data_IF_149426228741
#
_entry.id   IF_149426228741
#
_cell.length_a   1.000
_cell.length_b   1.000
_cell.length_c   1.000
_cell.angle_alpha   90.00
_cell.angle_beta   90.00
_cell.angle_gamma   90.00
#
_symmetry.space_group_name_H-M   'P 1'
#
loop_
_entity.id
_entity.type
_entity.pdbx_description
1 polymer ?
#
# COMPACT_ATOMS: atom_id res chain seq x y z
N UNK A 1 15.22 -59.67 -62.34
CA UNK A 1 15.67 -59.27 -60.97
C UNK A 1 14.93 -59.86 -59.86
N UNK A 2 15.69 -60.28 -58.40
CA UNK A 2 15.01 -61.21 -57.36
C UNK A 2 15.06 -60.05 -56.42
N UNK A 3 13.79 -60.35 -55.63
CA UNK A 3 13.58 -59.82 -54.19
C UNK A 3 14.49 -59.71 -53.33
N UNK A 4 15.05 -58.98 -52.46
CA UNK A 4 16.05 -59.18 -51.68
C UNK A 4 15.70 -59.95 -50.35
N UNK A 5 14.20 -60.18 -50.03
CA UNK A 5 13.71 -61.01 -49.52
C UNK A 5 13.72 -62.40 -49.31
N UNK A 6 13.30 -62.65 -50.49
CA UNK A 6 12.99 -64.12 -50.68
C UNK A 6 13.72 -64.30 -52.46
N UNK A 7 14.54 -64.99 -52.53
CA UNK A 7 15.14 -65.54 -53.49
C UNK A 7 14.02 -66.08 -54.48
N UNK A 8 13.02 -66.69 -54.34
CA UNK A 8 12.27 -67.63 -55.28
C UNK A 8 11.53 -66.79 -55.92
N UNK A 9 11.58 -64.81 -55.80
CA UNK A 9 10.01 -64.56 -56.07
C UNK A 9 10.86 -62.96 -57.09
N UNK A 10 10.56 -62.61 -58.02
CA UNK A 10 11.49 -61.86 -58.66
C UNK A 10 10.69 -60.46 -58.30
N UNK A 11 11.60 -59.61 -58.27
CA UNK A 11 11.13 -58.15 -57.83
C UNK A 11 10.35 -57.62 -58.79
N UNK A 12 9.46 -56.39 -58.58
CA UNK A 12 8.59 -55.94 -59.23
C UNK A 12 8.53 -54.11 -59.12
N UNK A 13 9.17 -53.88 -57.82
CA UNK A 13 9.13 -52.62 -57.11
C UNK A 13 10.66 -52.32 -56.97
N UNK A 14 11.02 -50.88 -56.28
CA UNK A 14 12.21 -50.02 -55.92
C UNK A 14 11.66 -49.74 -54.39
N UNK A 15 12.38 -50.12 -53.18
CA UNK A 15 12.37 -49.27 -52.10
C UNK A 15 12.65 -47.50 -52.43
N UNK A 16 12.20 -46.44 -52.57
CA UNK A 16 12.35 -44.88 -52.24
C UNK A 16 13.62 -44.88 -51.50
N UNK A 17 14.22 -45.26 -50.32
CA UNK A 17 14.67 -45.02 -49.59
C UNK A 17 16.43 -45.70 -49.04
N UNK A 18 16.21 -46.84 -49.50
CA UNK A 18 17.36 -48.13 -49.88
C UNK A 18 17.53 -48.64 -51.13
N UNK A 19 16.61 -48.25 -52.07
CA UNK A 19 17.14 -48.65 -53.58
C UNK A 19 16.96 -50.31 -53.90
N UNK A 20 16.36 -50.97 -53.03
CA UNK A 20 16.59 -51.97 -52.50
C UNK A 20 15.20 -52.71 -53.62
N UNK A 21 15.47 -54.13 -54.21
CA UNK A 21 14.52 -54.41 -54.87
C UNK A 21 13.61 -55.22 -54.27
N UNK A 22 12.13 -54.95 -54.43
CA UNK A 22 11.07 -55.97 -53.76
C UNK A 22 10.38 -56.47 -54.90
N UNK A 23 9.52 -57.49 -54.35
CA UNK A 23 8.12 -58.24 -54.78
C UNK A 23 7.25 -57.48 -54.09
N UNK A 24 5.78 -57.74 -54.75
CA UNK A 24 3.99 -56.95 -54.12
C UNK A 24 4.03 -57.09 -52.72
N UNK A 25 4.96 -58.35 -52.54
CA UNK A 25 4.06 -58.57 -50.86
C UNK A 25 5.15 -57.58 -49.79
N UNK A 26 6.16 -57.33 -50.22
CA UNK A 26 7.49 -56.87 -49.58
C UNK A 26 7.51 -55.41 -49.70
N UNK A 27 6.59 -54.88 -50.51
CA UNK A 27 6.30 -53.33 -50.38
C UNK A 27 5.11 -52.69 -49.63
N UNK A 28 5.45 -51.69 -49.19
CA UNK A 28 4.01 -51.06 -48.50
C UNK A 28 4.29 -49.76 -49.32
N UNK A 29 3.41 -49.07 -49.37
CA UNK A 29 2.97 -47.62 -50.32
C UNK A 29 2.59 -46.26 -49.26
N UNK A 30 3.41 -45.60 -48.74
CA UNK A 30 3.72 -44.71 -48.05
C UNK A 30 2.70 -43.29 -48.55
N UNK A 31 2.75 -43.49 -49.87
CA UNK A 31 2.49 -42.07 -50.47
C UNK A 31 1.56 -42.56 -51.96
N UNK A 32 1.11 -42.17 -52.83
CA UNK A 32 0.68 -42.63 -53.83
C UNK A 32 1.55 -42.67 -54.94
N UNK A 33 1.70 -43.67 -55.32
CA UNK A 33 3.07 -43.90 -55.89
C UNK A 33 4.53 -43.50 -55.64
N UNK A 34 4.88 -43.84 -54.34
CA UNK A 34 5.67 -44.12 -53.08
C UNK A 34 6.38 -45.26 -52.63
N UNK A 35 6.59 -46.38 -53.40
CA UNK A 35 7.15 -47.51 -52.80
C UNK A 35 8.06 -47.49 -51.58
N UNK A 36 8.29 -48.37 -50.74
CA UNK A 36 9.30 -48.73 -49.79
C UNK A 36 9.17 -49.97 -49.20
N UNK A 37 10.29 -50.70 -48.59
CA UNK A 37 10.67 -51.34 -47.76
C UNK A 37 9.60 -51.25 -46.09
N UNK A 38 9.39 -52.36 -45.92
CA UNK A 38 8.93 -51.86 -44.37
C UNK A 38 9.53 -51.69 -43.36
N UNK A 39 10.96 -51.68 -43.43
CA UNK A 39 12.23 -51.18 -42.53
C UNK A 39 12.70 -49.92 -42.75
N UNK A 40 11.77 -49.30 -43.84
CA UNK A 40 12.31 -48.16 -44.57
C UNK A 40 10.66 -47.03 -43.99
N UNK A 41 10.01 -47.74 -44.35
CA UNK A 41 8.56 -47.12 -43.61
C UNK A 41 8.47 -46.94 -42.23
N UNK A 42 8.73 -47.86 -41.73
CA UNK A 42 8.56 -47.60 -40.04
C UNK A 42 9.70 -46.68 -39.67
N UNK A 43 11.03 -46.70 -40.47
CA UNK A 43 11.94 -45.67 -39.72
C UNK A 43 11.09 -43.93 -40.08
N UNK A 44 10.33 -43.86 -41.14
CA UNK A 44 9.97 -42.57 -41.89
C UNK A 44 8.94 -42.48 -40.25
N UNK A 45 7.85 -43.20 -40.04
CA UNK A 45 6.93 -43.06 -38.63
C UNK A 45 7.64 -42.35 -37.68
N UNK A 46 8.34 -43.01 -37.14
CA UNK A 46 9.35 -42.55 -35.94
C UNK A 46 9.46 -41.31 -36.14
N UNK A 47 10.20 -40.90 -37.16
CA UNK A 47 11.40 -39.70 -37.43
C UNK A 47 9.96 -38.41 -37.40
N UNK A 48 8.51 -38.86 -37.98
CA UNK A 48 7.57 -37.94 -38.04
C UNK A 48 6.83 -37.70 -36.60
N UNK A 49 6.58 -38.32 -35.84
CA UNK A 49 6.28 -38.77 -34.40
C UNK A 49 7.12 -38.01 -33.86
N UNK A 50 8.49 -37.90 -33.77
CA UNK A 50 9.64 -36.88 -33.34
C UNK A 50 9.65 -35.47 -33.25
N UNK A 51 9.92 -35.36 -34.85
CA UNK A 51 9.26 -33.70 -35.57
C UNK A 51 7.71 -33.31 -34.62
N UNK A 52 6.88 -33.79 -34.97
CA UNK A 52 5.53 -33.04 -34.34
C UNK A 52 5.54 -32.68 -33.08
N UNK A 53 6.31 -33.80 -32.30
CA UNK A 53 6.71 -33.65 -30.66
C UNK A 53 7.15 -32.25 -30.41
N UNK A 54 8.58 -31.94 -31.33
CA UNK A 54 9.37 -31.03 -30.79
C UNK A 54 8.67 -29.63 -30.97
N UNK A 55 7.95 -29.91 -32.75
CA UNK A 55 7.45 -28.48 -33.17
C UNK A 55 6.02 -28.22 -32.11
N UNK A 56 5.26 -29.01 -31.40
CA UNK A 56 4.26 -28.77 -30.55
C UNK A 56 5.28 -28.27 -29.36
N UNK A 57 6.25 -28.48 -28.52
CA UNK A 57 6.67 -28.07 -27.02
C UNK A 57 7.44 -26.34 -27.69
N UNK A 58 8.15 -26.10 -29.09
CA UNK A 58 8.42 -24.78 -29.64
C UNK A 58 7.51 -23.87 -29.80
N UNK A 59 6.67 -24.52 -30.56
CA UNK A 59 5.20 -23.54 -30.44
C UNK A 59 4.45 -23.38 -29.02
N UNK A 60 4.43 -23.91 -28.10
CA UNK A 60 4.12 -24.10 -27.06
C UNK A 60 5.06 -22.83 -26.00
N UNK A 61 6.23 -23.19 -26.02
CA UNK A 61 7.64 -22.33 -25.48
C UNK A 61 7.17 -21.00 -26.38
N UNK A 62 6.89 -20.58 -27.36
CA UNK A 62 6.70 -19.38 -27.77
C UNK A 62 5.98 -18.77 -27.50
N UNK A 63 4.85 -19.00 -27.60
CA UNK A 63 2.74 -18.52 -27.14
C UNK A 63 3.26 -18.57 -25.50
N UNK A 64 3.86 -19.03 -24.82
CA UNK A 64 4.33 -18.25 -23.24
C UNK A 64 5.14 -17.55 -23.36
N UNK A 65 5.82 -17.53 -24.38
CA UNK A 65 7.48 -16.37 -23.92
C UNK A 65 6.26 -14.70 -24.69
N UNK A 66 6.06 -15.13 -25.37
CA UNK A 66 5.56 -13.59 -26.05
C UNK A 66 3.85 -13.32 -24.96
N UNK A 67 3.35 -14.64 -24.52
CA UNK A 67 2.68 -14.01 -23.40
C UNK A 67 2.66 -13.03 -22.16
N UNK A 68 4.39 -13.85 -21.99
CA UNK A 68 4.90 -12.94 -20.40
C UNK A 68 5.36 -11.06 -20.74
N UNK A 69 5.75 -11.58 -22.49
CA UNK A 69 6.73 -9.99 -23.05
C UNK A 69 5.12 -9.14 -22.88
N UNK A 70 4.04 -9.46 -23.42
CA UNK A 70 3.22 -8.34 -23.54
C UNK A 70 3.29 -7.50 -21.43
N UNK A 71 3.73 -6.96 -21.36
CA UNK A 71 3.34 -6.01 -20.51
C UNK A 71 1.78 -5.62 -20.04
N UNK A 72 1.12 -6.44 -19.61
CA UNK A 72 -0.79 -5.73 -19.53
C UNK A 72 -0.51 -4.56 -18.92
N UNK A 73 -1.85 -3.60 -18.75
CA UNK A 73 -1.61 -2.77 -17.77
C UNK A 73 -1.65 -2.71 -16.65
N UNK A 74 -1.39 -4.27 -16.27
CA UNK A 74 -1.56 -5.14 -14.59
C UNK A 74 0.33 -4.41 -14.28
N UNK A 75 1.17 -4.47 -15.01
CA UNK A 75 2.66 -4.47 -14.98
C UNK A 75 2.54 -2.49 -14.85
N UNK A 76 1.77 -1.99 -15.37
CA UNK A 76 1.90 -0.63 -15.24
C UNK A 76 1.66 0.10 -14.04
N UNK A 77 0.17 -0.59 -13.81
CA UNK A 77 -0.06 -0.07 -12.40
C UNK A 77 0.56 -0.61 -11.41
N UNK A 78 1.40 -1.71 -10.96
CA UNK A 78 2.48 -1.90 -10.21
C UNK A 78 3.53 -1.65 -10.21
N UNK A 79 3.91 -1.11 -11.46
CA UNK A 79 5.17 0.02 -11.57
C UNK A 79 5.02 1.52 -10.30
N UNK A 80 3.65 2.14 -11.10
CA UNK A 80 3.28 3.08 -10.74
C UNK A 80 2.85 3.20 -9.16
N UNK A 81 2.35 2.12 -8.53
CA UNK A 81 2.30 1.80 -7.55
C UNK A 81 3.79 1.96 -6.42
N UNK A 82 4.29 1.38 -6.88
CA UNK A 82 6.00 0.90 -6.29
C UNK A 82 6.41 2.20 -6.24
N UNK A 83 6.29 3.28 -7.08
CA UNK A 83 6.91 4.41 -7.02
C UNK A 83 6.32 5.36 -6.31
N UNK A 84 5.22 5.05 -6.44
CA UNK A 84 4.12 5.95 -5.51
C UNK A 84 4.54 5.99 -3.57
N UNK A 85 4.76 4.39 -3.49
CA UNK A 85 4.80 4.10 -2.34
C UNK A 85 6.46 4.74 -1.77
N UNK A 86 7.30 4.11 -2.78
CA UNK A 86 8.47 4.74 -2.44
C UNK A 86 9.32 6.14 -1.98
N UNK A 87 8.34 6.98 -2.96
CA UNK A 87 8.13 8.57 -2.81
C UNK A 87 7.85 9.29 -1.60
N UNK A 88 6.43 7.91 -1.03
CA UNK A 88 6.01 8.55 0.20
C UNK A 88 6.64 7.99 0.88
N UNK A 89 7.63 6.76 1.46
CA UNK A 89 8.86 6.60 2.15
C UNK A 89 9.60 7.68 2.47
N UNK A 90 10.23 7.93 0.92
CA UNK A 90 11.10 9.34 0.60
C UNK A 90 10.60 10.30 1.98
N UNK A 91 10.09 10.52 1.51
CA UNK A 91 9.06 11.84 2.34
C UNK A 91 9.09 11.71 3.97
N UNK A 92 8.55 10.50 4.49
CA UNK A 92 8.37 9.97 5.83
C UNK A 92 10.24 10.04 6.56
N UNK A 93 11.20 9.24 5.81
CA UNK A 93 12.23 9.47 6.04
C UNK A 93 13.13 10.57 6.40
N UNK A 94 12.97 10.86 5.04
CA UNK A 94 13.37 12.69 4.54
C UNK A 94 12.50 13.76 5.42
N UNK A 95 11.48 13.68 5.40
CA UNK A 95 10.23 14.63 6.14
C UNK A 95 10.18 14.42 7.76
N UNK A 96 11.50 13.89 7.94
CA UNK A 96 12.00 13.93 9.56
C UNK A 96 11.51 15.68 10.29
N UNK A 97 10.49 15.91 9.77
CA UNK A 97 9.84 16.88 11.02
C UNK A 97 9.22 16.30 12.16
N UNK A 98 9.49 15.86 13.59
CA UNK A 98 8.83 15.61 14.33
C UNK A 98 7.41 15.93 14.22
N UNK A 99 6.36 14.92 14.55
CA UNK A 99 5.00 14.71 14.49
C UNK A 99 4.93 15.98 15.03
N UNK A 100 4.03 17.46 14.85
CA UNK A 100 4.06 18.79 15.18
C UNK A 100 3.54 18.89 16.37
N UNK A 101 4.30 18.88 17.30
CA UNK A 101 4.38 18.93 18.71
C UNK A 101 3.41 20.20 18.93
N UNK A 102 2.38 20.13 18.71
CA UNK A 102 0.98 21.40 17.89
C UNK A 102 0.73 21.69 19.54
N UNK A 103 0.49 20.88 20.41
CA UNK A 103 -0.03 20.98 21.69
C UNK A 103 1.32 21.49 22.58
N UNK A 104 2.42 21.43 22.49
CA UNK A 104 3.56 22.53 23.54
C UNK A 104 3.45 23.58 22.68
N UNK A 105 3.67 24.02 21.41
CA UNK A 105 4.07 25.30 21.28
C UNK A 105 2.72 26.12 21.60
N UNK A 106 1.43 25.61 21.35
CA UNK A 106 -0.08 26.12 21.71
C UNK A 106 0.34 26.57 23.30
N UNK A 107 0.10 25.54 24.32
CA UNK A 107 0.70 26.01 25.78
C UNK A 107 1.56 26.96 26.16
N UNK A 108 2.69 27.18 25.41
CA UNK A 108 3.96 28.54 25.72
C UNK A 108 2.92 29.90 25.10
N UNK A 109 1.68 30.05 24.30
CA UNK A 109 1.25 31.37 24.12
C UNK A 109 -0.21 31.26 25.33
N UNK A 110 -0.10 32.39 26.20
CA UNK A 110 -0.87 32.63 27.17
C UNK A 110 -2.27 32.87 26.91
N UNK A 111 -2.44 33.02 25.71
CA UNK A 111 -4.15 33.45 25.31
C UNK A 111 -5.29 31.75 24.77
N UNK A 112 -4.36 30.86 23.72
CA UNK A 112 -4.36 29.67 23.28
C UNK A 112 -4.45 29.01 24.45
N UNK A 113 -3.60 28.77 25.77
CA UNK A 113 -3.47 27.96 26.97
C UNK A 113 -4.48 28.34 27.33
N UNK A 114 -4.79 29.53 27.69
CA UNK A 114 -6.04 29.88 28.45
C UNK A 114 -8.00 29.27 27.69
N UNK A 115 -7.42 29.62 25.90
CA UNK A 115 -9.32 28.67 25.19
C UNK A 115 -9.29 27.51 25.33
N UNK A 116 -7.76 26.77 25.20
CA UNK A 116 -7.55 25.55 25.48
C UNK A 116 -8.38 24.34 26.84
N UNK A 117 -7.78 25.35 28.13
CA UNK A 117 -7.69 25.01 29.26
C UNK A 117 -9.38 25.59 29.59
N UNK A 118 -10.31 26.37 28.75
CA UNK A 118 -11.79 26.54 28.87
C UNK A 118 -12.42 25.57 28.44
N UNK A 119 -12.02 24.92 26.89
CA UNK A 119 -12.18 24.10 26.35
C UNK A 119 -12.41 22.66 27.20
N UNK A 120 -11.48 22.32 27.80
CA UNK A 120 -11.17 21.23 28.76
C UNK A 120 -11.56 21.48 29.83
N UNK A 121 -12.19 22.27 30.64
CA UNK A 121 -13.42 22.46 31.84
C UNK A 121 -14.39 22.05 31.25
N UNK A 122 -15.01 22.95 30.07
CA UNK A 122 -16.23 22.32 29.73
C UNK A 122 -16.72 20.84 29.15
N UNK A 123 -15.35 20.41 28.84
CA UNK A 123 -15.72 19.11 28.55
C UNK A 123 -15.91 17.73 29.82
N UNK A 124 -15.08 18.47 30.95
CA UNK A 124 -14.98 18.20 32.20
C UNK A 124 -16.37 17.64 32.70
N UNK A 125 -17.19 19.50 33.08
CA UNK A 125 -18.28 19.51 33.06
C UNK A 125 -19.37 18.74 32.28
N UNK A 126 -19.41 18.34 30.91
CA UNK A 126 -20.34 18.05 30.58
C UNK A 126 -20.19 16.37 30.84
N UNK A 127 -18.96 15.76 31.36
CA UNK A 127 -18.84 14.31 31.23
C UNK A 127 -19.08 13.70 33.02
N UNK A 128 -18.63 15.13 33.75
CA UNK A 128 -18.32 14.46 35.03
C UNK A 128 -19.92 15.11 36.06
N UNK A 129 -20.74 15.37 35.47
CA UNK A 129 -22.16 15.42 35.90
C UNK A 129 -22.57 17.01 36.11
N UNK A 130 -22.14 17.72 35.49
CA UNK A 130 -22.22 19.53 35.32
C UNK A 130 -21.52 19.81 36.63
N UNK A 131 -20.61 19.05 36.76
CA UNK A 131 -19.85 20.20 37.80
C UNK A 131 -18.41 20.50 37.00
N UNK A 132 -18.01 21.65 37.96
CA UNK A 132 -16.48 21.76 37.60
C UNK A 132 -15.54 21.46 38.19
N UNK A 133 -13.89 21.08 38.19
CA UNK A 133 -13.14 20.47 38.57
C UNK A 133 -12.62 21.58 39.78
N UNK A 134 -12.52 20.80 40.86
CA UNK A 134 -11.18 21.52 42.26
C UNK A 134 -10.02 22.47 41.78
N UNK A 135 -9.39 21.59 40.79
CA UNK A 135 -8.42 22.31 40.29
C UNK A 135 -8.11 22.26 39.01
N UNK A 136 -6.63 22.87 37.80
CA UNK A 136 -6.81 22.19 36.75
C UNK A 136 -5.95 21.20 36.08
N UNK A 137 -5.34 20.21 37.37
CA UNK A 137 -4.87 19.56 37.59
C UNK A 137 -5.37 18.14 36.92
N UNK A 138 -6.66 18.23 37.73
CA UNK A 138 -7.76 17.08 37.36
C UNK A 138 -8.17 17.03 35.88
N UNK A 139 -7.94 17.61 34.74
CA UNK A 139 -8.37 18.21 33.61
C UNK A 139 -7.12 16.85 33.08
N UNK A 140 -5.70 17.00 33.38
CA UNK A 140 -4.47 16.12 33.46
C UNK A 140 -4.99 14.79 32.98
N UNK A 141 -4.56 13.53 32.30
CA UNK A 141 -4.29 13.76 31.12
C UNK A 141 -5.53 13.84 30.01
N UNK A 142 -6.96 13.32 30.95
CA UNK A 142 -7.89 12.77 30.46
C UNK A 142 -8.63 14.02 29.39
N UNK A 143 -9.11 15.36 29.79
CA UNK A 143 -9.88 16.48 29.23
C UNK A 143 -9.09 16.96 28.59
N UNK A 144 -7.54 17.82 28.86
CA UNK A 144 -6.46 18.30 28.07
C UNK A 144 -4.89 17.23 28.39
N UNK A 145 -4.67 17.15 26.81
CA UNK A 145 -3.36 16.72 26.45
C UNK A 145 -2.38 17.46 26.88
N UNK A 146 -2.01 17.73 28.02
CA UNK A 146 -0.85 18.43 28.53
C UNK A 146 0.20 16.77 29.11
N UNK A 147 1.42 17.25 28.63
CA UNK A 147 2.55 16.10 29.10
C UNK A 147 2.86 16.56 30.67
N UNK A 148 3.33 15.77 31.93
CA UNK A 148 3.45 16.08 32.82
C UNK A 148 4.68 17.11 33.05
N UNK A 149 5.03 17.16 32.48
CA UNK A 149 6.44 18.16 32.34
C UNK A 149 5.78 19.83 31.94
N UNK A 150 5.06 19.36 31.23
CA UNK A 150 4.43 20.76 30.59
C UNK A 150 3.14 21.64 31.56
N UNK A 151 2.99 21.20 32.48
CA UNK A 151 1.77 20.79 33.63
C UNK A 151 2.02 22.91 34.36
N UNK A 152 3.74 23.11 34.60
CA UNK A 152 3.97 24.12 34.88
C UNK A 152 3.31 25.37 34.20
N UNK A 153 2.93 25.32 32.88
CA UNK A 153 2.41 25.96 31.81
C UNK A 153 1.11 26.57 32.66
N UNK A 154 0.16 25.68 33.34
CA UNK A 154 -0.96 25.97 34.11
C UNK A 154 -0.58 26.87 35.03
N UNK A 155 -0.01 27.57 35.54
CA UNK A 155 0.25 27.87 36.46
C UNK A 155 0.23 29.70 36.19
N UNK A 156 0.26 29.63 34.83
CA UNK A 156 0.15 30.87 34.08
C UNK A 156 -1.06 31.95 34.34
N UNK A 157 -2.50 30.79 34.42
CA UNK A 157 -3.59 30.56 34.39
C UNK A 157 -4.31 30.93 36.20
N UNK A 158 -5.07 31.68 36.54
CA UNK A 158 -5.77 32.16 37.26
C UNK A 158 -7.09 31.12 36.89
N UNK A 159 -7.68 30.38 37.73
CA UNK A 159 -8.47 29.31 38.10
C UNK A 159 -9.57 29.64 39.31
N UNK A 160 -10.55 29.98 39.25
CA UNK A 160 -11.14 29.64 41.17
C UNK A 160 -12.80 29.49 40.14
N UNK A 161 -13.12 28.12 41.09
CA UNK A 161 -14.61 27.68 40.74
C UNK A 161 -15.70 28.38 41.62
N UNK A 162 -16.54 28.77 40.95
CA UNK A 162 -17.51 30.35 41.04
C UNK A 162 -19.08 29.37 40.75
N UNK A 163 -19.63 29.16 42.25
CA UNK A 163 -20.90 28.47 41.92
C UNK A 163 -22.21 29.39 41.05
N UNK A 164 -22.09 30.21 41.25
CA UNK A 164 -22.62 31.51 40.35
C UNK A 164 -22.74 31.32 38.87
N UNK A 165 -21.83 31.48 38.32
CA UNK A 165 -21.55 32.13 37.34
C UNK A 165 -20.45 30.73 36.33
N UNK A 166 -20.34 29.41 37.38
CA UNK A 166 -19.93 27.97 36.87
C UNK A 166 -17.84 28.10 37.23
N UNK A 167 -17.28 28.87 36.72
CA UNK A 167 -15.66 29.01 36.86
C UNK A 167 -15.00 30.65 36.35
N UNK A 168 -13.82 31.12 36.69
CA UNK A 168 -13.01 31.90 36.12
C UNK A 168 -12.16 31.65 35.65
N UNK A 169 -11.83 32.12 34.57
CA UNK A 169 -10.35 31.50 34.15
C UNK A 169 -9.92 32.84 33.02
N UNK A 170 -8.79 33.13 34.10
CA UNK A 170 -8.22 34.27 33.29
C UNK A 170 -6.19 34.12 33.11
N UNK A 171 -5.82 35.33 32.37
CA UNK A 171 -4.63 35.26 32.48
C UNK A 171 -3.84 35.45 34.17
N UNK A 172 -2.87 35.07 34.34
CA UNK A 172 -2.24 35.74 35.45
C UNK A 172 -1.51 36.94 35.64
N UNK A 173 -1.11 37.02 34.62
CA UNK A 173 0.37 38.40 34.20
C UNK A 173 -0.27 38.71 33.17
N UNK A 174 -2.31 39.67 33.00
CA UNK A 174 -1.95 40.40 31.86
C UNK A 174 -1.16 41.43 31.44
N UNK A 175 -1.10 41.34 29.70
CA UNK A 175 0.01 41.96 29.09
C UNK A 175 -0.55 43.69 29.55
N UNK A 176 0.47 44.51 29.90
CA UNK A 176 -0.18 45.70 30.52
C UNK A 176 -0.50 46.63 28.97
N UNK A 177 -1.68 47.21 29.27
CA UNK A 177 -2.51 47.72 28.12
C UNK A 177 -3.23 47.20 27.57
N UNK A 178 -3.66 46.06 27.59
CA UNK A 178 -4.68 45.04 27.67
C UNK A 178 -5.90 44.59 28.67
N UNK A 179 -7.01 44.58 27.76
CA UNK A 179 -7.98 44.45 28.79
C UNK A 179 -7.74 43.13 29.06
N UNK A 180 -7.91 42.48 29.89
CA UNK A 180 -8.38 41.22 30.77
C UNK A 180 -9.18 40.34 30.61
N UNK A 181 -9.15 38.90 29.98
CA UNK A 181 -10.16 38.24 29.36
C UNK A 181 -9.97 37.09 30.21
N UNK A 182 -11.55 36.90 31.03
CA UNK A 182 -12.34 36.46 32.42
C UNK A 182 -13.28 35.57 31.72
N UNK A 183 -12.87 34.06 31.08
CA UNK A 183 -13.55 32.69 30.68
C UNK A 183 -14.47 32.96 31.63
N UNK A 184 -15.94 32.33 31.64
CA UNK A 184 -16.72 31.45 32.47
C UNK A 184 -17.56 30.43 32.40
N UNK A 185 -18.34 29.85 32.94
CA UNK A 185 -19.21 28.77 32.14
C UNK A 185 -20.37 29.32 31.56
N UNK A 186 -20.72 30.70 31.81
CA UNK A 186 -21.78 31.09 31.07
C UNK A 186 -21.17 32.19 29.99
N UNK A 187 -20.08 32.48 29.32
CA UNK A 187 -20.09 33.37 28.57
C UNK A 187 -18.25 34.31 28.55
N UNK A 188 -17.89 34.93 28.26
CA UNK A 188 -16.89 35.74 28.07
C UNK A 188 -17.24 37.10 28.47
N UNK A 189 -16.18 37.46 30.13
CA UNK A 189 -16.22 39.18 30.36
C UNK A 189 -14.99 39.71 30.02
N UNK A 190 -15.04 40.65 30.06
CA UNK A 190 -13.50 41.87 30.12
C UNK A 190 -14.12 42.75 31.59
N UNK A 191 -12.17 42.12 31.95
CA UNK A 191 -12.24 43.18 33.18
C UNK A 191 -11.07 43.74 32.85
N UNK A 192 -12.29 45.42 33.36
CA UNK A 192 -11.04 46.32 33.10
C UNK A 192 -10.20 47.07 33.83
N UNK A 193 -9.36 46.31 33.81
CA UNK A 193 -7.98 47.04 34.78
C UNK A 193 -8.12 48.83 35.06
N UNK A 194 -7.60 49.18 35.92
CA UNK A 194 -7.42 50.55 36.00
C UNK A 194 -6.44 51.20 35.49
N UNK A 195 -6.94 51.92 35.15
CA UNK A 195 -5.96 53.32 33.96
C UNK A 195 -5.21 53.42 35.36
N UNK A 196 -3.88 53.13 35.96
CA UNK A 196 -2.99 53.63 36.39
C UNK A 196 -2.55 55.45 35.45
N UNK A 197 -3.42 56.60 35.62
CA UNK A 197 -2.91 57.51 35.78
C UNK A 197 -1.72 57.88 36.17
N UNK A 198 -0.44 58.74 35.74
CA UNK A 198 0.79 58.65 36.07
C UNK A 198 1.03 59.69 37.02
#
# INVERSE_FOLDING_TARGET
MKCKYHKNRNAEYFCTSCNAPLCGDCVEEVRPGVYSCFQCAMLHSLSEVGSSLVEKREKAGEKKAAKLRRWGPFHYFMMVSSVLILVMWGVILFGGQPAPQRTAQFAKKGRVLLFMVNGAIKRYARYEGARYPASLEELVPKYLALKKTEMHHLSKLLYERDDEVGYRLSLAKPKKGRMNLVLTGKGIRYDGGPVEEG
#
